data_IF_823270347818
#
_entry.id   IF_823270347818
#
_cell.length_a   1.000
_cell.length_b   1.000
_cell.length_c   1.000
_cell.angle_alpha   90.00
_cell.angle_beta   90.00
_cell.angle_gamma   90.00
#
_symmetry.space_group_name_H-M   'P 1'
#
loop_
_entity.id
_entity.type
_entity.pdbx_description
1 polymer ?
#
# COMPACT_ATOMS: atom_id res chain seq x y z
N UNK A 1 17.76 7.65 0.94
CA UNK A 1 17.16 6.92 1.93
C UNK A 1 15.60 6.12 0.87
N UNK A 2 15.42 5.17 1.63
CA UNK A 2 14.72 4.09 0.62
C UNK A 2 13.13 4.78 1.54
N UNK A 3 12.41 4.43 0.52
CA UNK A 3 11.11 4.30 1.02
C UNK A 3 10.21 3.46 1.56
N UNK A 4 9.77 3.17 2.68
CA UNK A 4 9.69 2.07 3.53
C UNK A 4 7.82 1.89 2.80
N UNK A 5 7.73 0.73 2.72
CA UNK A 5 6.30 -0.54 2.00
C UNK A 5 5.15 0.18 2.94
N UNK A 6 4.71 0.66 2.50
CA UNK A 6 2.97 1.18 3.65
C UNK A 6 2.47 -0.55 3.80
N UNK A 7 2.36 -1.09 3.37
CA UNK A 7 1.32 -2.36 2.94
C UNK A 7 2.21 -3.65 3.32
N UNK A 8 2.04 -4.69 4.08
CA UNK A 8 2.49 -6.08 4.88
C UNK A 8 1.67 -6.95 4.83
N UNK A 9 2.11 -8.26 4.17
CA UNK A 9 0.91 -9.85 4.32
C UNK A 9 1.34 -9.89 6.14
N UNK A 10 0.29 -10.22 6.48
CA UNK A 10 0.54 -11.30 7.23
C UNK A 10 -0.43 -12.59 7.42
N UNK A 11 -0.24 -13.58 7.72
CA UNK A 11 -0.83 -14.75 7.78
C UNK A 11 -1.84 -14.39 8.83
N UNK A 12 -2.75 -15.21 8.57
CA UNK A 12 -4.26 -15.05 9.52
C UNK A 12 -4.00 -16.79 10.62
N UNK A 13 -4.90 -17.20 11.78
CA UNK A 13 -4.58 -18.19 12.40
C UNK A 13 -5.42 -19.47 11.30
N UNK A 14 -6.13 -19.09 10.88
CA UNK A 14 -6.61 -19.69 9.64
C UNK A 14 -6.21 -19.68 8.61
N UNK A 15 -5.49 -20.02 7.95
CA UNK A 15 -4.46 -20.21 6.50
C UNK A 15 -5.11 -19.46 6.08
N UNK A 16 -5.88 -17.91 6.40
CA UNK A 16 -6.10 -17.16 5.01
C UNK A 16 -4.42 -15.95 5.50
N UNK A 17 -4.79 -15.19 4.30
CA UNK A 17 -3.81 -13.91 4.52
C UNK A 17 -4.23 -12.70 4.56
N UNK A 18 -3.83 -11.71 5.16
CA UNK A 18 -4.68 -9.89 5.22
C UNK A 18 -2.97 -9.21 4.57
N UNK A 19 -3.54 -8.46 3.98
CA UNK A 19 -2.71 -6.71 4.17
C UNK A 19 -3.08 -6.08 4.61
N UNK A 20 -2.04 -5.61 5.08
CA UNK A 20 -2.05 -5.07 6.11
C UNK A 20 -1.57 -3.49 6.00
N UNK A 21 -1.98 -2.43 6.81
CA UNK A 21 -1.40 -0.99 6.35
C UNK A 21 -0.90 -0.78 7.70
N UNK A 22 0.57 -0.77 7.82
CA UNK A 22 1.72 -0.28 8.32
C UNK A 22 1.40 1.06 9.11
N UNK A 23 0.55 2.00 8.78
CA UNK A 23 0.31 3.56 9.14
C UNK A 23 -0.83 3.70 9.87
N UNK A 24 -1.56 3.06 9.09
CA UNK A 24 -2.93 3.41 10.05
C UNK A 24 -3.07 2.07 11.10
N UNK A 25 -2.36 0.97 10.99
CA UNK A 25 -2.40 -0.18 11.96
C UNK A 25 -3.59 -1.07 12.00
N UNK A 26 -4.01 -1.11 10.87
CA UNK A 26 -5.63 -2.18 10.62
C UNK A 26 -5.06 -2.66 8.93
N UNK A 27 -6.27 -3.63 8.49
CA UNK A 27 -6.31 -4.54 7.31
C UNK A 27 -5.99 -3.20 6.58
N UNK A 28 -5.82 -3.63 5.11
CA UNK A 28 -6.04 -2.26 4.18
C UNK A 28 -7.08 -2.56 3.47
N UNK A 29 -7.50 -1.48 2.75
CA UNK A 29 -8.96 -1.43 2.07
C UNK A 29 -8.82 -1.31 0.65
N UNK A 30 -8.92 -2.34 -0.44
CA UNK A 30 -9.32 -1.50 -1.91
C UNK A 30 -10.38 -1.18 -2.45
N UNK A 31 -10.76 0.49 -1.84
CA UNK A 31 -12.04 0.63 -2.41
C UNK A 31 -12.79 0.38 -0.99
N UNK A 32 -14.17 -0.36 -1.37
CA UNK A 32 -14.87 -0.61 -0.35
C UNK A 32 -14.27 -2.10 0.25
N UNK A 33 -13.59 -2.79 0.01
CA UNK A 33 -12.85 -4.15 0.28
C UNK A 33 -12.03 -3.90 1.26
N UNK A 34 -11.86 -5.14 1.95
CA UNK A 34 -11.17 -5.33 3.12
C UNK A 34 -10.34 -6.35 2.58
N UNK A 35 -8.90 -6.56 2.67
CA UNK A 35 -7.88 -7.39 1.74
C UNK A 35 -7.79 -8.25 2.83
N UNK A 36 -8.74 -9.35 3.20
CA UNK A 36 -8.44 -10.17 4.13
C UNK A 36 -9.03 -11.33 3.62
N UNK A 37 -9.09 -12.50 4.12
CA UNK A 37 -9.05 -14.21 3.70
C UNK A 37 -8.91 -13.99 2.44
N UNK A 38 -7.67 -13.91 2.02
CA UNK A 38 -7.14 -13.95 0.97
C UNK A 38 -6.39 -15.17 1.10
N UNK A 39 -6.17 -15.46 -0.46
CA UNK A 39 -4.80 -16.77 -1.04
C UNK A 39 -3.01 -15.80 -0.40
N UNK A 40 -2.30 -16.67 0.05
CA UNK A 40 -0.98 -16.17 -0.11
C UNK A 40 -0.90 -15.50 -1.38
N UNK A 41 -0.73 -15.60 -2.85
CA UNK A 41 -0.80 -15.81 -3.81
C UNK A 41 -1.39 -14.24 -3.94
N UNK A 42 -2.76 -14.16 -3.89
CA UNK A 42 -3.71 -12.94 -3.67
C UNK A 42 -2.83 -11.54 -2.96
N UNK A 43 -2.86 -12.14 -1.91
CA UNK A 43 -2.32 -11.12 -0.63
C UNK A 43 -1.16 -10.55 -1.04
N UNK A 44 -0.19 -11.56 -1.57
CA UNK A 44 1.27 -10.76 -2.26
C UNK A 44 1.06 -10.22 -3.05
N UNK A 45 0.32 -10.25 -4.26
CA UNK A 45 0.08 -9.48 -5.25
C UNK A 45 -0.67 -8.44 -5.11
N UNK A 46 -1.71 -8.30 -4.33
CA UNK A 46 -2.32 -6.94 -3.92
C UNK A 46 -1.40 -6.04 -2.84
N UNK A 47 -0.71 -6.89 -2.15
CA UNK A 47 0.19 -5.98 -1.21
C UNK A 47 1.32 -5.10 -2.24
N UNK A 48 1.96 -5.85 -3.57
CA UNK A 48 2.51 -5.07 -4.34
C UNK A 48 2.51 -3.92 -5.06
N UNK A 49 0.89 -4.15 -5.36
CA UNK A 49 -0.08 -3.11 -5.87
C UNK A 49 -0.09 -1.95 -5.21
N UNK A 50 -0.83 -2.29 -4.42
CA UNK A 50 -0.90 -1.35 -3.21
C UNK A 50 0.27 -0.35 -2.80
N UNK A 51 1.73 -1.01 -2.45
CA UNK A 51 3.20 -0.28 -2.34
C UNK A 51 3.42 0.23 -3.70
N UNK A 52 3.14 0.09 -4.60
CA UNK A 52 3.47 0.73 -5.67
C UNK A 52 2.49 1.79 -6.11
N UNK A 53 1.08 1.78 -5.53
CA UNK A 53 0.36 2.96 -5.65
C UNK A 53 0.57 4.08 -5.31
N UNK A 54 1.29 3.35 -3.85
CA UNK A 54 1.35 4.37 -2.85
C UNK A 54 3.14 5.29 -2.87
N UNK A 55 3.54 4.57 -3.77
CA UNK A 55 4.82 5.03 -3.79
C UNK A 55 4.73 6.27 -5.15
N UNK A 56 3.97 5.72 -6.06
CA UNK A 56 3.27 6.95 -7.16
C UNK A 56 2.91 7.89 -6.70
N UNK A 57 1.71 7.85 -5.31
CA UNK A 57 1.37 9.05 -4.86
C UNK A 57 2.52 9.90 -4.24
N UNK A 58 3.57 9.41 -3.73
CA UNK A 58 4.61 10.16 -2.99
C UNK A 58 5.42 10.80 -3.93
N UNK A 59 6.06 9.93 -5.25
CA UNK A 59 6.25 11.02 -5.87
C UNK A 59 5.46 11.89 -6.91
N UNK A 60 4.29 11.48 -7.15
CA UNK A 60 3.89 12.79 -8.00
C UNK A 60 3.59 13.75 -7.12
N UNK A 61 3.54 13.60 -5.38
CA UNK A 61 3.13 14.83 -4.53
C UNK A 61 4.60 15.36 -4.72
N UNK A 62 5.72 14.98 -4.92
CA UNK A 62 7.10 16.11 -4.96
C UNK A 62 7.03 16.35 -6.23
N UNK A 63 6.85 15.90 -7.34
CA UNK A 63 6.83 16.60 -8.58
C UNK A 63 5.86 17.58 -8.46
N UNK A 64 4.74 17.47 -7.56
CA UNK A 64 3.68 18.94 -8.11
C UNK A 64 4.43 20.12 -6.82
N UNK A 65 4.98 19.55 -6.23
CA UNK A 65 5.51 20.70 -5.21
C UNK A 65 6.99 20.87 -6.02
N UNK A 66 7.30 20.68 -7.18
CA UNK A 66 8.14 21.20 -7.69
C UNK A 66 8.26 21.83 -9.24
N UNK A 67 7.26 21.59 -10.03
CA UNK A 67 6.48 22.02 -10.93
C UNK A 67 6.05 23.24 -9.91
N UNK A 68 5.36 23.49 -9.21
CA UNK A 68 4.95 24.78 -8.62
C UNK A 68 5.70 25.84 -8.41
N UNK A 69 7.16 25.36 -7.70
CA UNK A 69 8.17 26.31 -7.60
C UNK A 69 8.86 26.75 -9.08
N UNK A 70 8.73 25.72 -9.71
CA UNK A 70 9.14 26.29 -10.84
C UNK A 70 8.28 27.00 -12.06
N UNK A 71 7.03 26.91 -11.32
CA UNK A 71 6.21 27.96 -12.22
C UNK A 71 5.56 28.79 -11.41
N UNK A 72 6.08 29.33 -10.64
CA UNK A 72 6.40 31.15 -9.94
C UNK A 72 7.50 31.77 -10.41
#
# INVERSE_FOLDING_TARGET
MSTQDRYDVIMDPTDTWTVWDLINDEPAMFGDHVLAALTQVEAMAARDVMNDAWRRLQESALNKQNKQTDAA
#
